data_IF_290589537414
#
_entry.id   IF_290589537414
#
_cell.length_a   1.000
_cell.length_b   1.000
_cell.length_c   1.000
_cell.angle_alpha   90.00
_cell.angle_beta   90.00
_cell.angle_gamma   90.00
#
_symmetry.space_group_name_H-M   'P 1'
#
loop_
_entity.id
_entity.type
_entity.pdbx_description
1 polymer ?
#
# COMPACT_ATOMS: atom_id res chain seq x y z
N UNK A 1 -22.84 52.79 -2.51
CA UNK A 1 -22.65 51.29 -2.49
C UNK A 1 -22.94 50.12 -2.98
N UNK A 2 -22.08 50.26 -3.83
CA UNK A 2 -21.65 48.79 -4.64
C UNK A 2 -20.70 47.84 -4.82
N UNK A 3 -19.75 48.34 -3.85
CA UNK A 3 -18.18 47.93 -3.66
C UNK A 3 -18.26 46.46 -2.56
N UNK A 4 -19.34 45.80 -1.91
CA UNK A 4 -19.23 45.18 -0.59
C UNK A 4 -19.63 43.51 -1.27
N UNK A 5 -20.39 43.37 -2.38
CA UNK A 5 -20.89 41.93 -2.84
C UNK A 5 -19.97 41.19 -3.97
N UNK A 6 -18.79 41.92 -4.69
CA UNK A 6 -17.74 41.32 -5.05
C UNK A 6 -16.65 40.64 -4.85
N UNK A 7 -16.46 41.24 -3.75
CA UNK A 7 -15.51 40.47 -2.89
C UNK A 7 -16.10 39.51 -2.12
N UNK A 8 -17.40 38.86 -1.63
CA UNK A 8 -17.81 37.90 -1.31
C UNK A 8 -18.00 36.90 -2.46
N UNK A 9 -18.80 37.15 -3.71
CA UNK A 9 -18.01 36.18 -4.85
C UNK A 9 -16.92 35.68 -4.93
N UNK A 10 -15.87 36.96 -4.96
CA UNK A 10 -14.73 36.55 -5.05
C UNK A 10 -14.16 35.52 -3.79
N UNK A 11 -14.43 35.73 -2.73
CA UNK A 11 -14.10 34.68 -1.31
C UNK A 11 -14.89 32.94 -2.27
N UNK A 12 -16.02 33.07 -2.66
CA UNK A 12 -16.72 31.69 -2.94
C UNK A 12 -16.23 31.15 -3.43
N UNK A 13 -15.52 31.69 -4.86
CA UNK A 13 -14.72 30.69 -5.97
C UNK A 13 -13.46 30.47 -5.80
N UNK A 14 -12.75 31.36 -5.23
CA UNK A 14 -11.17 30.90 -4.18
C UNK A 14 -12.11 29.41 -3.68
N UNK A 15 -12.50 29.70 -2.50
CA UNK A 15 -12.59 28.16 -2.04
C UNK A 15 -13.24 26.90 -2.57
N UNK A 16 -14.30 27.34 -3.48
CA UNK A 16 -14.79 26.24 -4.60
C UNK A 16 -13.66 25.85 -5.27
N UNK A 17 -12.52 26.58 -5.72
CA UNK A 17 -11.57 26.18 -6.60
C UNK A 17 -10.50 25.34 -5.64
N UNK A 18 -10.38 25.88 -4.53
CA UNK A 18 -9.16 25.14 -3.57
C UNK A 18 -9.69 23.58 -3.01
N UNK A 19 -11.24 23.73 -2.49
CA UNK A 19 -11.76 22.05 -2.80
C UNK A 19 -11.68 21.55 -3.86
N UNK A 20 -12.13 21.87 -4.91
CA UNK A 20 -11.50 21.32 -6.06
C UNK A 20 -10.41 20.55 -6.10
N UNK A 21 -9.57 21.62 -6.57
CA UNK A 21 -7.96 21.09 -6.57
C UNK A 21 -7.52 20.02 -5.74
N UNK A 22 -8.37 19.92 -4.21
CA UNK A 22 -8.04 18.96 -3.15
C UNK A 22 -8.80 17.63 -3.30
N UNK A 23 -9.87 17.83 -4.08
CA UNK A 23 -10.36 16.35 -5.00
C UNK A 23 -9.79 15.86 -6.21
N UNK A 24 -9.33 17.46 -7.45
CA UNK A 24 -8.35 16.48 -8.31
C UNK A 24 -7.30 16.41 -8.01
N UNK A 25 -6.52 16.38 -6.58
CA UNK A 25 -5.40 15.47 -6.19
C UNK A 25 -5.33 14.19 -5.65
N UNK A 26 -6.75 13.91 -5.63
CA UNK A 26 -7.22 12.32 -5.97
C UNK A 26 -6.78 11.57 -6.75
N UNK A 27 -5.69 11.07 -7.14
CA UNK A 27 -4.91 10.25 -7.88
C UNK A 27 -6.27 9.45 -8.70
N UNK A 28 -7.17 10.24 -9.93
CA UNK A 28 -7.66 9.14 -10.29
C UNK A 28 -7.27 7.69 -10.28
N UNK A 29 -7.82 6.80 -9.41
CA UNK A 29 -7.43 5.39 -9.68
C UNK A 29 -7.07 4.69 -10.74
N UNK A 30 -6.10 4.37 -11.05
CA UNK A 30 -5.92 3.96 -12.68
C UNK A 30 -6.98 3.33 -13.01
N UNK A 31 -7.21 3.16 -14.21
CA UNK A 31 -8.19 2.46 -14.87
C UNK A 31 -8.16 1.12 -14.48
N UNK A 32 -8.85 0.32 -13.38
CA UNK A 32 -8.43 -1.28 -13.35
C UNK A 32 -8.39 -1.89 -14.59
N UNK A 33 -7.78 -2.50 -14.60
CA UNK A 33 -7.40 -3.28 -16.41
C UNK A 33 -8.38 -3.76 -16.72
N UNK A 34 -9.17 -4.00 -17.71
CA UNK A 34 -10.67 -5.05 -18.54
C UNK A 34 -10.19 -6.03 -18.34
N UNK A 35 -9.18 -6.59 -17.72
CA UNK A 35 -9.05 -8.31 -17.48
C UNK A 35 -9.48 -8.64 -16.66
N UNK A 36 -9.42 -10.02 -16.53
CA UNK A 36 -9.85 -10.81 -15.14
C UNK A 36 -8.73 -10.69 -13.94
N UNK A 37 -9.82 -10.68 -13.65
CA UNK A 37 -8.12 -10.14 -11.84
C UNK A 37 -7.56 -11.21 -11.64
N UNK A 38 -6.09 -10.78 -11.36
CA UNK A 38 -4.99 -11.30 -11.85
C UNK A 38 -5.41 -12.60 -10.80
N UNK A 39 -5.31 -13.58 -10.37
CA UNK A 39 -4.93 -14.75 -9.57
C UNK A 39 -3.82 -14.89 -9.10
N UNK A 40 -3.83 -15.14 -7.25
CA UNK A 40 -2.68 -15.16 -6.44
C UNK A 40 -1.50 -15.56 -7.33
N UNK A 41 -1.68 -17.02 -7.59
CA UNK A 41 -0.59 -17.60 -8.43
C UNK A 41 0.04 -17.16 -9.34
N UNK A 42 -0.90 -16.10 -10.38
CA UNK A 42 -0.37 -15.64 -11.13
C UNK A 42 0.11 -14.25 -10.82
N UNK A 43 -0.22 -13.76 -9.94
CA UNK A 43 1.00 -13.00 -9.28
C UNK A 43 1.80 -12.81 -8.51
N UNK A 44 2.08 -14.15 -8.01
CA UNK A 44 3.35 -14.61 -7.33
C UNK A 44 4.32 -14.55 -8.64
N UNK A 45 3.97 -15.94 -9.79
CA UNK A 45 4.93 -15.75 -10.96
C UNK A 45 5.02 -14.19 -11.50
N UNK A 46 4.45 -13.34 -11.62
CA UNK A 46 4.91 -11.88 -12.05
C UNK A 46 5.91 -11.32 -11.16
N UNK A 47 5.49 -11.38 -9.78
CA UNK A 47 6.48 -10.51 -8.86
C UNK A 47 7.95 -11.39 -8.87
N UNK A 48 8.15 -12.89 -8.94
CA UNK A 48 8.99 -13.50 -9.68
C UNK A 48 9.80 -13.40 -10.28
N UNK A 49 9.60 -13.12 -11.66
CA UNK A 49 10.28 -12.44 -12.80
C UNK A 49 10.24 -11.33 -12.54
N UNK A 50 9.90 -9.84 -11.91
CA UNK A 50 10.31 -8.87 -11.28
C UNK A 50 11.60 -9.31 -11.03
N UNK A 51 11.34 -10.09 -9.42
CA UNK A 51 13.00 -9.97 -9.42
C UNK A 51 13.76 -10.33 -9.97
N UNK A 52 13.52 -11.69 -10.76
CA UNK A 52 14.39 -12.40 -11.56
C UNK A 52 14.83 -11.53 -12.57
N UNK A 53 14.07 -10.03 -13.09
CA UNK A 53 14.71 -9.17 -14.18
C UNK A 53 15.69 -8.00 -12.75
N UNK A 54 15.57 -7.55 -12.13
CA UNK A 54 16.11 -6.85 -10.61
C UNK A 54 16.40 -5.40 -11.26
N UNK A 55 15.58 -5.20 -12.13
CA UNK A 55 15.31 -3.54 -12.39
C UNK A 55 14.35 -2.72 -11.74
N UNK A 56 13.55 -2.98 -10.87
CA UNK A 56 12.46 -2.44 -10.59
C UNK A 56 12.57 -2.78 -8.52
N UNK A 57 12.63 -4.00 -8.15
CA UNK A 57 12.64 -4.71 -7.37
C UNK A 57 14.16 -4.86 -6.51
N UNK A 58 14.49 -4.46 -5.33
CA UNK A 58 15.65 -5.22 -4.59
C UNK A 58 15.05 -6.00 -3.35
N UNK A 59 15.51 -7.31 -3.19
CA UNK A 59 15.34 -8.24 -2.40
C UNK A 59 16.56 -8.57 -2.13
N UNK A 60 16.04 -8.93 -0.32
CA UNK A 60 16.88 -9.99 0.54
C UNK A 60 16.38 -11.52 1.09
N UNK A 61 17.06 -12.55 0.65
CA UNK A 61 16.72 -13.33 1.00
C UNK A 61 16.61 -14.08 2.75
N UNK A 62 15.64 -14.63 2.86
CA UNK A 62 15.25 -14.72 4.26
C UNK A 62 16.29 -15.60 4.78
N UNK A 63 16.67 -15.50 5.80
CA UNK A 63 17.43 -16.65 6.86
C UNK A 63 16.50 -18.16 6.95
N UNK A 64 17.33 -19.44 7.00
CA UNK A 64 16.37 -20.39 6.91
C UNK A 64 15.32 -20.78 8.47
N UNK A 65 15.95 -19.83 9.08
CA UNK A 65 15.12 -20.01 10.54
C UNK A 65 13.96 -18.79 11.19
N UNK A 66 13.40 -18.22 10.10
CA UNK A 66 12.71 -17.10 11.05
C UNK A 66 11.55 -17.40 11.32
N UNK A 67 11.09 -17.19 12.63
CA UNK A 67 9.86 -17.60 13.56
C UNK A 67 9.35 -16.35 13.18
N UNK A 68 7.90 -16.67 12.50
CA UNK A 68 6.45 -15.70 12.30
C UNK A 68 5.54 -15.61 13.25
N UNK A 69 4.68 -15.01 13.47
CA UNK A 69 3.54 -15.03 14.60
C UNK A 69 2.58 -15.81 14.00
N UNK A 70 1.92 -16.35 14.90
CA UNK A 70 0.95 -17.88 14.56
C UNK A 70 -0.18 -17.18 13.76
N UNK A 71 -0.66 -15.82 13.88
CA UNK A 71 -1.49 -15.23 13.53
C UNK A 71 -1.05 -14.21 11.98
N UNK A 72 -0.11 -14.64 11.54
CA UNK A 72 0.30 -14.11 9.80
C UNK A 72 -0.37 -14.84 8.68
N UNK A 73 -0.88 -14.23 7.69
CA UNK A 73 -1.44 -15.14 6.95
C UNK A 73 -0.62 -16.08 6.16
N UNK A 74 -0.89 -16.87 5.76
CA UNK A 74 -0.09 -18.11 5.16
C UNK A 74 0.37 -17.75 3.62
N UNK A 75 -0.20 -16.95 2.97
CA UNK A 75 0.62 -16.28 1.35
C UNK A 75 2.07 -15.72 2.09
N UNK A 76 1.55 -14.14 3.20
CA UNK A 76 2.36 -13.17 3.46
C UNK A 76 3.28 -14.01 4.65
N UNK A 77 3.00 -15.12 4.94
CA UNK A 77 4.25 -16.15 5.83
C UNK A 77 5.16 -16.28 4.65
N UNK A 78 4.33 -17.31 3.53
CA UNK A 78 5.17 -18.21 2.24
C UNK A 78 6.12 -16.79 1.40
N UNK A 79 5.08 -15.51 1.48
CA UNK A 79 6.54 -14.39 0.57
C UNK A 79 7.83 -14.35 1.98
N UNK A 80 7.37 -14.11 3.41
CA UNK A 80 8.76 -13.96 3.89
C UNK A 80 9.84 -14.99 4.06
N UNK A 81 8.84 -16.16 4.41
CA UNK A 81 9.60 -17.10 3.87
C UNK A 81 11.01 -17.60 2.89
N UNK A 82 10.69 -16.73 2.04
CA UNK A 82 11.63 -16.52 0.36
C UNK A 82 12.67 -15.64 0.65
N UNK A 83 12.15 -14.08 1.28
CA UNK A 83 12.37 -13.16 0.97
C UNK A 83 12.26 -12.49 2.54
N UNK A 84 13.78 -11.94 3.12
CA UNK A 84 13.76 -11.20 4.71
C UNK A 84 13.30 -9.69 4.22
N UNK A 85 13.62 -9.32 3.24
CA UNK A 85 13.18 -7.97 2.93
C UNK A 85 12.86 -7.50 1.07
N UNK A 86 11.75 -6.57 0.78
CA UNK A 86 12.21 -6.29 -0.33
C UNK A 86 11.79 -4.86 -0.67
N UNK A 87 12.68 -4.43 -1.28
CA UNK A 87 11.90 -3.04 -1.71
C UNK A 87 11.73 -2.44 -3.03
N UNK A 88 10.94 -1.14 -3.28
CA UNK A 88 11.29 -0.88 -4.65
C UNK A 88 12.68 0.24 -5.25
N UNK A 89 13.26 0.39 -6.12
CA UNK A 89 14.45 0.31 -6.61
C UNK A 89 14.62 2.01 -6.41
N UNK A 90 13.26 2.76 -6.42
CA UNK A 90 13.62 4.40 -6.63
C UNK A 90 13.08 4.57 -5.27
N UNK A 91 13.17 3.43 -4.06
CA UNK A 91 12.58 3.91 -2.79
C UNK A 91 11.09 4.06 -2.65
N UNK A 92 11.13 4.53 -1.81
CA UNK A 92 9.21 4.51 -0.75
C UNK A 92 8.29 3.08 -0.93
N UNK A 93 8.58 2.53 -1.17
CA UNK A 93 8.12 1.13 -0.42
C UNK A 93 8.90 0.07 0.00
N UNK A 94 8.69 -0.26 1.22
CA UNK A 94 9.12 -1.81 1.99
C UNK A 94 8.38 -2.51 2.72
N UNK A 95 8.81 -3.61 2.43
CA UNK A 95 8.34 -4.70 3.14
C UNK A 95 9.56 -5.43 3.56
N UNK A 96 9.33 -5.89 5.20
CA UNK A 96 10.24 -6.71 5.56
C UNK A 96 10.18 -7.30 6.87
N UNK A 97 10.73 -8.42 7.31
CA UNK A 97 10.50 -9.16 8.53
C UNK A 97 10.45 -8.81 9.77
N UNK A 98 11.92 -7.71 9.76
CA UNK A 98 11.74 -6.83 10.85
C UNK A 98 10.21 -5.82 11.01
N UNK A 99 9.72 -5.61 9.83
CA UNK A 99 8.32 -4.96 10.48
C UNK A 99 6.88 -5.53 10.05
N UNK A 100 7.11 -7.29 11.04
CA UNK A 100 6.31 -8.08 11.10
C UNK A 100 5.87 -7.40 12.99
N UNK A 101 4.79 -6.83 13.43
CA UNK A 101 4.40 -6.87 14.57
C UNK A 101 3.04 -6.35 14.74
N UNK A 102 2.79 -6.07 15.65
CA UNK A 102 1.63 -4.95 16.03
C UNK A 102 1.65 -3.94 15.17
N UNK A 103 0.41 -3.94 14.43
CA UNK A 103 0.48 -2.23 13.61
C UNK A 103 0.34 -0.80 14.69
N UNK A 104 1.07 -0.09 14.64
CA UNK A 104 1.04 0.92 15.47
C UNK A 104 -0.33 1.95 15.38
N UNK A 105 -1.00 2.25 14.24
CA UNK A 105 -1.51 3.10 13.92
C UNK A 105 -2.86 2.62 13.66
N UNK A 106 -2.97 1.11 13.85
CA UNK A 106 -4.39 0.25 13.39
C UNK A 106 -4.47 -0.78 14.45
N UNK A 107 -5.10 -0.81 15.50
CA UNK A 107 -5.60 -1.79 16.58
C UNK A 107 -6.18 -3.23 16.49
N UNK A 108 -5.13 -4.08 16.92
CA UNK A 108 -5.55 -5.53 16.24
C UNK A 108 -5.08 -6.07 15.18
N UNK A 109 -4.61 -4.98 14.21
CA UNK A 109 -3.42 -5.40 12.40
C UNK A 109 -2.15 -5.51 13.23
N UNK A 110 -1.71 -6.29 11.78
CA UNK A 110 -0.23 -6.73 11.77
C UNK A 110 0.20 -6.15 10.81
N UNK A 111 1.11 -4.64 11.25
CA UNK A 111 2.06 -4.17 10.25
C UNK A 111 2.84 -5.13 9.63
N UNK A 112 2.89 -5.30 8.24
CA UNK A 112 4.38 -6.08 7.47
C UNK A 112 4.93 -5.23 6.40
N UNK A 113 5.02 -3.89 6.89
CA UNK A 113 6.12 -3.30 6.18
C UNK A 113 5.73 -2.27 6.02
N UNK A 114 6.75 -0.71 5.47
CA UNK A 114 6.29 0.25 5.54
C UNK A 114 6.59 1.69 4.46
N UNK A 115 6.51 2.33 4.58
CA UNK A 115 6.91 4.42 3.83
C UNK A 115 7.47 4.78 4.62
N UNK A 116 7.75 6.06 3.77
CA UNK A 116 7.77 7.36 4.19
C UNK A 116 6.54 8.12 5.14
N UNK A 117 5.38 7.85 4.88
CA UNK A 117 3.68 7.99 4.62
C UNK A 117 3.00 7.23 5.31
N UNK A 118 3.40 5.64 4.70
CA UNK A 118 2.01 4.80 4.93
C UNK A 118 2.95 3.41 5.99
N UNK A 119 1.45 2.56 6.56
CA UNK A 119 1.92 1.34 7.05
C UNK A 119 1.26 0.31 6.06
N UNK A 120 1.90 -1.07 5.86
CA UNK A 120 1.36 -2.05 4.87
C UNK A 120 0.80 -3.23 6.24
N UNK A 121 -0.51 -2.80 6.07
CA UNK A 121 -0.99 -3.90 7.33
C UNK A 121 -1.79 -5.23 7.07
N UNK A 122 -2.32 -6.30 7.72
CA UNK A 122 -2.83 -7.67 7.93
C UNK A 122 -3.78 -7.48 8.92
N UNK A 123 -4.86 -7.89 8.67
CA UNK A 123 -5.54 -8.86 9.51
C UNK A 123 -5.11 -10.11 10.33
N UNK A 124 -5.31 -9.98 11.24
CA UNK A 124 -4.90 -11.80 12.12
C UNK A 124 -5.63 -12.51 11.32
N UNK A 125 -4.30 -13.73 10.64
CA UNK A 125 -5.06 -14.64 9.76
C UNK A 125 -5.29 -14.75 8.06
N UNK A 126 -5.31 -13.22 8.03
CA UNK A 126 -6.00 -12.83 6.89
C UNK A 126 -4.60 -12.82 5.92
N UNK A 127 -4.51 -12.75 4.45
CA UNK A 127 -3.95 -12.81 3.75
C UNK A 127 -3.75 -11.78 2.56
N UNK A 128 -4.84 -10.69 2.81
CA UNK A 128 -5.22 -9.79 2.09
C UNK A 128 -4.37 -8.50 3.04
N UNK A 129 -3.98 -7.68 2.47
CA UNK A 129 -3.56 -6.63 2.71
C UNK A 129 -3.93 -4.93 2.38
N UNK A 130 -3.40 -4.05 3.57
CA UNK A 130 -4.24 -3.05 3.16
C UNK A 130 -2.94 -1.93 3.86
N UNK A 131 -3.10 -0.74 2.71
CA UNK A 131 -2.64 0.59 2.73
C UNK A 131 -2.73 1.44 3.48
N UNK A 132 -2.68 2.00 4.68
CA UNK A 132 -3.28 3.01 5.56
C UNK A 132 -2.31 3.94 5.81
N UNK A 133 -2.55 5.44 5.46
CA UNK A 133 -1.50 6.53 5.66
C UNK A 133 -1.43 7.15 6.96
N UNK A 134 -1.03 7.23 7.93
CA UNK A 134 -0.72 7.61 9.18
C UNK A 134 -1.43 8.51 9.97
N UNK A 135 -1.63 8.37 11.05
CA UNK A 135 -3.11 8.54 12.39
C UNK A 135 -4.26 7.56 12.34
N UNK A 136 -4.37 6.62 12.88
CA UNK A 136 -5.45 6.22 13.80
C UNK A 136 -7.16 6.02 12.15
N UNK A 137 -6.34 5.62 11.30
CA UNK A 137 -7.19 5.30 10.12
C UNK A 137 -8.36 3.70 10.86
N UNK A 138 -9.66 4.09 10.98
CA UNK A 138 -10.45 3.28 10.83
C UNK A 138 -10.45 2.29 10.07
N UNK A 139 -11.51 0.92 10.05
CA UNK A 139 -11.47 -0.11 9.09
C UNK A 139 -12.22 0.65 7.93
N UNK A 140 -13.19 1.06 7.96
CA UNK A 140 -14.07 1.75 6.82
C UNK A 140 -13.22 2.96 6.53
N UNK A 141 -12.18 3.61 6.27
CA UNK A 141 -11.78 4.44 6.21
C UNK A 141 -9.99 4.00 5.92
N UNK A 142 -9.94 2.71 5.75
CA UNK A 142 -9.06 1.91 4.75
C UNK A 142 -8.66 2.15 3.66
N UNK A 143 -7.78 2.87 2.62
CA UNK A 143 -7.76 3.46 1.09
C UNK A 143 -7.20 2.54 -0.10
N UNK A 144 -6.62 1.46 0.60
CA UNK A 144 -6.73 0.44 -0.64
C UNK A 144 -6.61 -0.89 -0.19
N UNK A 145 -7.11 -1.63 -0.73
CA UNK A 145 -6.69 -3.00 -0.14
C UNK A 145 -6.44 -4.33 -1.37
N UNK A 146 -5.45 -4.80 -1.36
CA UNK A 146 -4.73 -5.98 -2.15
C UNK A 146 -5.49 -7.35 -1.27
N UNK A 147 -5.93 -7.99 -2.86
CA UNK A 147 -6.23 -9.59 -2.50
C UNK A 147 -4.71 -10.49 -1.49
N UNK A 148 -3.35 -9.76 -1.89
CA UNK A 148 -2.55 -10.04 -0.84
C UNK A 148 -1.47 -9.12 -1.12
N UNK A 149 0.18 -9.72 -0.32
CA UNK A 149 1.29 -9.00 -0.73
C UNK A 149 1.71 -9.46 -2.05
N UNK A 150 1.24 -10.16 -3.19
CA UNK A 150 2.16 -10.23 -4.14
C UNK A 150 1.63 -9.19 -5.12
N UNK A 151 0.22 -8.96 -4.41
CA UNK A 151 -1.12 -7.96 -5.50
C UNK A 151 -0.21 -6.23 -5.39
N UNK A 152 -0.20 -6.14 -3.85
CA UNK A 152 0.90 -5.12 -3.83
C UNK A 152 2.19 -4.65 -4.28
N UNK A 153 2.32 -5.41 -4.14
CA UNK A 153 3.97 -5.37 -4.91
C UNK A 153 4.09 -5.58 -6.36
N UNK A 154 3.23 -5.89 -6.86
CA UNK A 154 2.94 -5.58 -8.45
C UNK A 154 2.36 -4.54 -8.75
N UNK A 155 1.39 -3.70 -7.79
CA UNK A 155 1.17 -2.36 -7.84
C UNK A 155 2.21 -1.22 -8.03
N UNK A 156 3.45 -1.38 -6.61
CA UNK A 156 3.95 -0.71 -6.54
C UNK A 156 5.62 -0.70 -7.21
N UNK A 157 5.78 -1.80 -8.13
CA UNK A 157 6.38 -2.15 -9.49
C UNK A 157 6.20 -1.36 -10.35
N UNK A 158 4.33 -1.36 -10.43
CA UNK A 158 4.09 -0.51 -11.74
C UNK A 158 4.41 1.37 -11.44
N UNK A 159 4.79 1.62 -10.45
CA UNK A 159 4.63 3.24 -10.03
C UNK A 159 6.17 3.88 -10.34
N UNK A 160 7.15 2.29 -9.89
CA UNK A 160 8.33 3.15 -9.91
C UNK A 160 8.75 2.66 -11.64
#
# INVERSE_FOLDING_TARGET
MVWLTLLGVLAVVVSYMALKRKADGMKATPPLQEGPPVSVQQALAMVDELIAQGDRLFVERAPENIQFPAQLGPITKGFFARYAALQTRRGGFRLAVADIGPSEYTHGYISIGHSEDWDVIQRPGNDEVFVVEGAETREDQMEVRFPSVYHLILDEAQLT
#
